data_IF_116263454108
#
_entry.id   IF_116263454108
#
_cell.length_a   1.000
_cell.length_b   1.000
_cell.length_c   1.000
_cell.angle_alpha   90.00
_cell.angle_beta   90.00
_cell.angle_gamma   90.00
#
_symmetry.space_group_name_H-M   'P 1'
#
loop_
_entity.id
_entity.type
_entity.pdbx_description
1 polymer ?
#
# COMPACT_ATOMS: atom_id res chain seq x y z
N UNK A 1 73.50 -58.46 30.27
CA UNK A 1 72.49 -58.48 29.46
C UNK A 1 71.62 -57.66 29.50
N UNK A 2 72.25 -56.73 28.80
CA UNK A 2 70.96 -54.97 28.76
C UNK A 2 70.13 -55.29 27.58
N UNK A 3 68.98 -55.86 27.63
CA UNK A 3 67.65 -56.15 26.48
C UNK A 3 66.48 -55.23 26.67
N UNK A 4 66.72 -53.86 26.71
CA UNK A 4 65.42 -52.63 28.02
C UNK A 4 65.69 -51.51 26.97
N UNK A 5 66.40 -50.91 25.44
CA UNK A 5 66.29 -50.04 25.18
C UNK A 5 65.06 -49.79 24.14
N UNK A 6 64.75 -50.67 23.48
CA UNK A 6 63.80 -51.18 22.14
C UNK A 6 62.43 -50.78 22.45
N UNK A 7 61.94 -51.82 23.88
CA UNK A 7 60.29 -51.27 23.94
C UNK A 7 60.03 -50.22 24.55
N UNK A 8 61.07 -49.18 25.41
CA UNK A 8 60.34 -47.77 25.19
C UNK A 8 60.26 -46.81 24.07
N UNK A 9 61.55 -47.27 22.97
CA UNK A 9 61.17 -46.13 22.05
C UNK A 9 59.88 -46.91 20.79
N UNK A 10 59.54 -47.77 21.22
CA UNK A 10 58.44 -48.81 20.31
C UNK A 10 57.30 -47.30 20.97
N UNK A 11 57.09 -47.59 22.50
CA UNK A 11 56.31 -46.86 22.78
C UNK A 11 55.72 -45.33 23.02
N UNK A 12 56.67 -44.89 23.14
CA UNK A 12 57.10 -43.42 22.74
C UNK A 12 56.46 -43.17 21.14
N UNK A 13 56.83 -43.92 20.23
CA UNK A 13 56.42 -43.80 18.66
C UNK A 13 54.56 -44.51 18.22
N UNK A 14 54.34 -45.73 19.45
CA UNK A 14 52.92 -45.74 19.10
C UNK A 14 52.22 -44.50 20.14
N UNK A 15 52.47 -43.86 21.47
CA UNK A 15 52.32 -42.78 21.47
C UNK A 15 52.10 -41.81 20.60
N UNK A 16 52.81 -41.40 19.61
CA UNK A 16 53.01 -40.60 18.86
C UNK A 16 52.08 -40.64 17.81
N UNK A 17 51.87 -41.85 17.22
CA UNK A 17 50.84 -42.07 16.40
C UNK A 17 49.25 -41.72 17.20
N UNK A 18 49.38 -42.70 17.68
CA UNK A 18 47.66 -41.77 19.02
C UNK A 18 47.48 -41.17 18.74
N UNK A 19 48.14 -39.96 19.16
CA UNK A 19 48.02 -38.30 19.12
C UNK A 19 47.67 -37.98 18.39
N UNK A 20 48.42 -38.12 16.22
CA UNK A 20 48.27 -37.52 15.16
C UNK A 20 46.70 -38.44 14.88
N UNK A 21 46.12 -39.54 15.19
CA UNK A 21 45.24 -40.28 14.86
C UNK A 21 44.00 -39.16 15.53
N UNK A 22 43.92 -39.09 16.97
CA UNK A 22 43.07 -38.26 17.75
C UNK A 22 43.31 -36.50 17.34
N UNK A 23 44.20 -35.85 16.95
CA UNK A 23 44.29 -34.53 16.48
C UNK A 23 43.38 -34.46 15.05
N UNK A 24 43.25 -35.62 14.41
CA UNK A 24 42.51 -35.76 12.85
C UNK A 24 41.23 -35.99 12.89
N UNK A 25 40.73 -37.12 14.38
CA UNK A 25 39.89 -37.65 14.40
C UNK A 25 38.64 -36.29 15.36
N UNK A 26 39.36 -35.42 15.64
CA UNK A 26 38.76 -34.34 16.75
C UNK A 26 37.66 -33.49 15.49
N UNK A 27 36.02 -33.36 16.07
CA UNK A 27 35.37 -32.89 15.85
C UNK A 27 35.01 -31.42 16.13
N UNK A 28 35.77 -30.69 16.84
CA UNK A 28 35.43 -29.17 16.91
C UNK A 28 37.01 -28.91 17.78
N UNK A 29 36.78 -27.40 17.37
CA UNK A 29 38.65 -26.58 17.47
C UNK A 29 38.63 -27.04 19.46
N UNK A 30 37.69 -27.05 19.60
CA UNK A 30 37.84 -27.17 21.66
C UNK A 30 38.66 -28.22 21.77
N UNK A 31 37.69 -29.73 21.38
CA UNK A 31 38.05 -30.85 21.55
C UNK A 31 39.80 -31.07 20.66
N UNK A 32 39.83 -30.74 19.71
CA UNK A 32 41.44 -29.97 19.18
C UNK A 32 42.52 -29.80 20.30
N UNK A 33 41.55 -28.80 20.63
CA UNK A 33 42.76 -27.60 21.66
C UNK A 33 42.86 -28.60 22.54
N UNK A 34 42.08 -29.23 23.46
CA UNK A 34 42.25 -29.80 24.59
C UNK A 34 43.35 -31.16 24.10
N UNK A 35 43.52 -31.87 23.38
CA UNK A 35 44.05 -32.97 22.68
C UNK A 35 45.07 -32.38 22.34
N UNK A 36 45.68 -31.22 22.02
CA UNK A 36 47.27 -30.41 22.16
C UNK A 36 48.26 -30.22 22.89
N UNK A 37 46.99 -29.63 24.38
CA UNK A 37 47.67 -29.12 25.51
C UNK A 37 47.54 -29.95 27.08
N UNK A 38 46.62 -31.32 26.82
CA UNK A 38 46.76 -32.36 27.90
C UNK A 38 47.17 -34.00 27.49
N UNK A 39 46.47 -34.24 26.41
CA UNK A 39 46.71 -35.94 25.56
C UNK A 39 47.93 -35.79 25.60
N UNK A 40 48.54 -34.61 25.11
CA UNK A 40 50.64 -34.24 24.38
C UNK A 40 51.59 -34.68 25.38
N UNK A 41 50.96 -34.60 27.31
CA UNK A 41 51.71 -34.71 28.26
C UNK A 41 52.59 -35.67 28.55
N UNK A 42 51.82 -36.76 28.17
CA UNK A 42 52.50 -37.74 28.32
C UNK A 42 53.73 -38.33 27.58
N UNK A 43 54.01 -37.78 26.17
CA UNK A 43 54.81 -38.00 25.57
C UNK A 43 55.85 -36.94 25.82
N UNK A 44 55.65 -35.80 25.77
CA UNK A 44 56.64 -34.60 26.16
C UNK A 44 57.17 -34.62 27.89
N UNK A 45 56.44 -34.71 28.48
CA UNK A 45 56.60 -35.05 29.85
C UNK A 45 56.59 -33.64 30.44
N UNK A 46 55.68 -32.34 30.55
CA UNK A 46 55.97 -31.03 30.06
C UNK A 46 54.81 -30.74 31.71
N UNK A 47 54.91 -29.63 32.43
CA UNK A 47 53.94 -29.31 33.50
C UNK A 47 52.90 -28.90 33.11
N UNK A 48 53.25 -28.14 31.92
CA UNK A 48 51.93 -26.89 31.22
C UNK A 48 52.14 -26.80 30.39
N UNK A 49 51.09 -26.71 29.62
CA UNK A 49 51.30 -26.43 27.50
C UNK A 49 50.46 -25.22 27.95
N UNK A 50 49.99 -24.49 26.70
CA UNK A 50 49.06 -23.31 26.38
C UNK A 50 49.48 -23.24 24.63
N UNK A 51 48.26 -23.37 24.47
CA UNK A 51 48.01 -23.21 22.59
C UNK A 51 47.61 -21.62 22.26
N UNK A 52 48.27 -20.92 21.60
CA UNK A 52 48.04 -19.80 20.79
C UNK A 52 47.93 -20.01 19.30
N UNK A 53 46.62 -18.82 19.41
CA UNK A 53 46.26 -18.45 18.10
C UNK A 53 45.94 -17.25 17.31
N UNK A 54 46.84 -16.82 16.45
CA UNK A 54 46.41 -15.35 16.31
C UNK A 54 46.93 -14.72 17.60
N UNK A 55 48.18 -15.08 18.21
CA UNK A 55 48.88 -14.21 19.22
C UNK A 55 48.09 -14.07 21.15
N UNK A 56 46.87 -14.72 20.55
CA UNK A 56 46.01 -15.44 21.72
C UNK A 56 46.01 -16.81 22.33
N UNK A 57 45.92 -16.81 23.46
CA UNK A 57 45.67 -18.08 24.16
C UNK A 57 44.34 -18.81 24.04
N UNK A 58 44.27 -20.03 23.90
CA UNK A 58 42.70 -20.91 23.44
C UNK A 58 43.12 -21.98 24.24
N UNK A 59 43.68 -22.63 24.71
CA UNK A 59 43.86 -23.50 25.71
C UNK A 59 45.20 -23.70 26.42
N UNK A 60 44.69 -24.05 27.68
CA UNK A 60 46.30 -24.19 28.42
C UNK A 60 45.69 -26.13 29.37
N UNK A 61 46.98 -26.50 29.55
CA UNK A 61 47.17 -27.73 30.27
C UNK A 61 45.71 -27.70 31.35
N UNK A 62 45.16 -28.79 31.95
CA UNK A 62 44.54 -28.64 32.70
C UNK A 62 43.24 -27.53 33.40
N UNK A 63 42.54 -26.95 32.03
CA UNK A 63 42.05 -26.04 32.25
C UNK A 63 41.26 -25.98 30.98
N UNK A 64 39.41 -25.54 30.75
CA UNK A 64 38.50 -26.07 29.70
C UNK A 64 38.51 -24.44 29.25
N UNK A 65 38.57 -24.28 29.61
CA UNK A 65 38.53 -22.41 29.00
C UNK A 65 39.22 -21.45 29.93
N UNK A 66 40.47 -21.09 29.68
CA UNK A 66 41.51 -19.86 30.20
C UNK A 66 41.12 -18.73 30.34
N UNK A 67 41.30 -18.08 31.72
CA UNK A 67 40.97 -16.79 31.74
C UNK A 67 41.06 -15.90 31.05
N UNK A 68 40.99 -14.69 30.50
CA UNK A 68 41.28 -13.87 29.49
C UNK A 68 42.58 -12.99 30.44
N UNK A 69 42.56 -12.56 31.66
CA UNK A 69 43.53 -12.24 32.09
C UNK A 69 44.45 -12.87 33.27
N UNK A 70 44.36 -14.21 33.57
CA UNK A 70 45.26 -15.23 34.49
C UNK A 70 46.95 -14.67 33.99
N UNK A 71 47.57 -14.93 34.99
CA UNK A 71 48.89 -14.02 35.11
C UNK A 71 49.86 -14.73 34.05
N UNK A 72 49.51 -16.21 33.77
CA UNK A 72 50.30 -17.09 33.18
C UNK A 72 49.59 -16.72 31.53
N UNK A 73 48.33 -16.53 31.46
CA UNK A 73 48.43 -16.28 29.86
C UNK A 73 48.57 -14.92 29.51
N UNK A 74 48.69 -13.68 30.27
CA UNK A 74 48.82 -12.61 30.42
C UNK A 74 50.84 -12.92 29.78
N UNK A 75 51.47 -13.79 30.62
CA UNK A 75 52.49 -14.15 30.42
C UNK A 75 53.00 -14.30 28.89
N UNK A 76 52.29 -15.69 28.54
CA UNK A 76 52.65 -16.28 27.01
C UNK A 76 52.34 -15.65 26.21
N UNK A 77 51.40 -14.49 25.83
CA UNK A 77 51.09 -13.79 25.11
C UNK A 77 52.11 -12.48 24.88
N UNK A 78 52.33 -12.03 26.25
CA UNK A 78 53.17 -10.76 25.99
C UNK A 78 54.60 -11.44 25.77
N UNK A 79 55.23 -12.56 26.14
CA UNK A 79 56.21 -13.37 25.20
C UNK A 79 56.02 -13.93 24.36
N UNK A 80 55.06 -14.29 23.66
CA UNK A 80 55.33 -14.66 21.90
C UNK A 80 54.96 -13.44 21.10
N UNK A 81 53.99 -12.04 21.56
CA UNK A 81 54.27 -10.71 21.18
C UNK A 81 55.54 -10.52 21.14
N UNK A 82 56.59 -10.70 22.05
CA UNK A 82 58.22 -10.16 21.92
C UNK A 82 58.90 -10.96 21.26
N UNK A 83 58.76 -12.57 20.92
CA UNK A 83 59.63 -13.31 19.73
C UNK A 83 59.21 -12.75 18.50
N UNK A 84 58.16 -12.80 18.49
CA UNK A 84 57.73 -12.52 17.15
C UNK A 84 58.01 -11.11 16.64
N UNK A 85 58.49 -9.95 17.75
CA UNK A 85 59.04 -8.65 16.65
C UNK A 85 61.00 -9.15 17.14
N UNK A 86 61.28 -10.07 17.62
CA UNK A 86 62.93 -10.16 17.60
C UNK A 86 63.23 -11.00 16.31
N UNK A 87 62.44 -12.03 16.22
CA UNK A 87 62.94 -12.64 14.85
C UNK A 87 61.46 -14.22 14.51
N UNK A 88 60.83 -13.02 13.24
CA UNK A 88 59.70 -13.65 12.76
C UNK A 88 59.83 -15.40 11.92
N UNK A 89 60.93 -15.27 11.47
CA UNK A 89 61.15 -16.40 10.78
C UNK A 89 61.87 -17.45 11.69
N UNK A 90 62.57 -17.15 12.48
CA UNK A 90 63.23 -18.30 13.43
C UNK A 90 61.83 -19.07 14.17
N UNK A 91 61.02 -17.87 14.57
CA UNK A 91 59.29 -19.04 15.04
C UNK A 91 58.97 -19.68 14.00
N UNK A 92 58.98 -19.92 12.83
CA UNK A 92 58.90 -20.37 12.09
C UNK A 92 58.69 -21.96 12.04
N UNK A 93 59.58 -22.17 13.52
CA UNK A 93 60.64 -23.45 13.43
C UNK A 93 60.48 -24.03 14.82
N UNK A 94 60.38 -25.36 15.02
CA UNK A 94 60.43 -25.73 16.61
C UNK A 94 61.55 -25.11 17.36
N UNK A 95 61.32 -24.61 18.52
CA UNK A 95 63.07 -24.10 19.16
C UNK A 95 62.60 -23.99 20.56
N UNK A 96 63.84 -23.87 21.80
CA UNK A 96 63.63 -23.95 22.75
C UNK A 96 64.22 -22.49 22.94
N UNK A 97 62.93 -21.98 23.89
CA UNK A 97 63.08 -20.44 23.94
C UNK A 97 64.01 -20.23 25.56
N UNK A 98 65.21 -19.50 25.11
CA UNK A 98 65.71 -18.71 26.13
C UNK A 98 65.24 -17.52 26.70
N UNK A 99 65.44 -17.41 28.21
CA UNK A 99 64.76 -16.74 29.17
C UNK A 99 65.47 -15.09 28.56
N UNK A 100 66.96 -15.15 28.22
CA UNK A 100 67.51 -13.92 28.15
C UNK A 100 67.04 -13.29 26.62
N UNK A 101 66.46 -13.66 25.63
CA UNK A 101 65.49 -13.50 24.75
C UNK A 101 64.20 -12.63 24.88
N UNK A 102 63.78 -12.35 26.23
CA UNK A 102 62.61 -12.10 26.84
C UNK A 102 63.03 -10.59 27.89
N UNK A 103 62.52 -9.77 27.70
CA UNK A 103 62.43 -8.37 28.73
C UNK A 103 62.31 -8.84 30.13
N UNK A 104 62.67 -7.12 30.78
CA UNK A 104 62.84 -8.00 32.71
C UNK A 104 61.69 -8.46 33.25
N UNK A 105 60.48 -7.68 32.79
CA UNK A 105 59.44 -8.52 33.12
C UNK A 105 58.63 -9.52 33.20
N UNK A 106 58.84 -10.38 31.75
CA UNK A 106 58.16 -11.17 31.40
C UNK A 106 59.96 -12.51 31.88
N UNK A 107 60.53 -12.03 31.99
CA UNK A 107 61.70 -13.17 32.84
C UNK A 107 61.57 -13.42 34.48
N UNK A 108 60.51 -12.05 34.87
CA UNK A 108 60.10 -12.17 36.51
C UNK A 108 58.71 -12.95 36.31
N UNK A 109 58.33 -13.09 35.63
CA UNK A 109 56.86 -13.76 35.93
C UNK A 109 57.15 -15.02 35.26
N UNK A 110 58.07 -15.53 34.26
CA UNK A 110 58.58 -16.80 33.71
C UNK A 110 58.78 -17.72 34.95
N UNK A 111 59.76 -16.94 35.71
CA UNK A 111 60.03 -17.46 37.25
C UNK A 111 59.74 -17.71 38.14
N UNK A 112 58.12 -17.15 38.44
CA UNK A 112 57.41 -17.21 38.76
C UNK A 112 56.15 -17.81 38.92
N UNK A 113 55.59 -18.40 37.08
CA UNK A 113 54.55 -18.57 36.84
C UNK A 113 54.83 -20.17 36.06
N UNK A 114 56.08 -20.30 35.51
CA UNK A 114 56.13 -21.06 34.50
C UNK A 114 57.46 -22.11 34.98
N UNK A 115 57.67 -23.61 34.09
CA UNK A 115 58.89 -24.17 34.43
C UNK A 115 60.03 -23.83 33.60
N UNK A 116 61.46 -23.96 34.18
CA UNK A 116 62.53 -23.10 33.83
C UNK A 116 62.79 -23.25 32.43
N UNK A 117 62.11 -24.88 31.50
CA UNK A 117 62.53 -24.88 30.39
C UNK A 117 61.56 -24.45 29.37
N UNK A 118 61.85 -23.83 28.07
CA UNK A 118 60.55 -23.84 27.03
C UNK A 118 61.07 -24.11 26.00
N UNK A 119 59.91 -24.67 24.92
CA UNK A 119 60.33 -25.26 23.64
C UNK A 119 58.84 -24.67 23.05
N UNK A 120 58.81 -23.62 21.89
CA UNK A 120 57.87 -23.48 20.86
C UNK A 120 57.85 -24.15 19.84
N UNK A 121 56.97 -24.41 19.75
CA UNK A 121 56.25 -25.09 18.44
C UNK A 121 55.67 -24.32 17.81
N UNK A 122 55.71 -23.95 16.57
CA UNK A 122 54.86 -23.16 15.45
C UNK A 122 53.51 -24.17 14.84
N UNK A 123 52.25 -23.08 14.40
CA UNK A 123 51.28 -24.07 13.91
C UNK A 123 51.49 -23.25 12.68
N UNK A 124 52.04 -23.93 11.53
CA UNK A 124 51.89 -22.97 9.98
C UNK A 124 51.31 -23.78 9.29
N UNK A 125 50.47 -22.45 8.46
CA UNK A 125 49.51 -22.76 6.91
C UNK A 125 50.04 -23.72 6.17
N UNK A 126 49.02 -23.86 5.42
CA UNK A 126 49.89 -24.89 4.15
C UNK A 126 50.90 -24.18 3.07
N UNK A 127 51.20 -23.22 3.37
CA UNK A 127 51.79 -21.79 2.71
C UNK A 127 52.89 -21.48 3.50
N UNK A 128 53.44 -22.41 4.71
CA UNK A 128 54.00 -21.79 5.86
C UNK A 128 54.42 -20.50 6.53
N UNK A 129 53.16 -20.11 6.61
CA UNK A 129 53.26 -18.99 7.30
C UNK A 129 52.99 -19.24 8.73
N UNK A 130 53.17 -18.87 10.28
CA UNK A 130 52.85 -19.43 11.54
C UNK A 130 51.50 -18.35 12.28
N UNK A 131 50.35 -19.17 12.21
CA UNK A 131 49.02 -18.54 12.70
C UNK A 131 48.84 -18.69 13.82
N UNK A 132 49.56 -19.96 14.44
CA UNK A 132 49.74 -20.13 16.07
C UNK A 132 50.87 -20.56 16.43
N UNK A 133 50.92 -21.28 17.24
CA UNK A 133 51.76 -21.55 18.50
C UNK A 133 51.96 -22.85 19.68
N UNK A 134 52.19 -23.67 19.97
CA UNK A 134 52.35 -24.50 21.27
C UNK A 134 53.67 -23.78 22.16
N UNK A 135 53.22 -23.46 23.11
CA UNK A 135 54.55 -23.51 24.73
C UNK A 135 54.60 -24.19 25.14
N UNK A 136 55.67 -25.41 25.14
CA UNK A 136 55.26 -26.50 26.33
C UNK A 136 56.24 -26.31 27.36
N UNK A 137 56.38 -25.87 28.46
CA UNK A 137 57.55 -25.80 29.57
C UNK A 137 57.52 -27.00 30.24
N UNK A 138 58.57 -27.49 30.75
CA UNK A 138 59.15 -28.55 31.80
C UNK A 138 60.54 -28.31 32.49
N UNK A 139 60.64 -29.07 33.49
CA UNK A 139 61.59 -29.02 34.34
C UNK A 139 62.93 -29.39 33.84
N UNK A 140 62.98 -29.97 32.97
CA UNK A 140 63.99 -30.82 32.46
C UNK A 140 64.78 -29.88 30.58
N UNK A 141 65.81 -29.64 30.67
CA UNK A 141 66.19 -29.37 29.12
C UNK A 141 66.10 -30.53 28.15
N UNK A 142 65.19 -29.31 27.37
CA UNK A 142 64.75 -30.44 25.92
C UNK A 142 66.00 -30.67 25.24
N UNK A 143 65.39 -32.21 24.68
CA UNK A 143 66.35 -32.69 23.48
C UNK A 143 66.05 -32.62 22.12
N UNK A 144 67.22 -33.07 21.60
CA UNK A 144 67.01 -32.38 20.19
C UNK A 144 65.81 -33.53 19.42
N UNK A 145 65.70 -35.05 20.05
CA UNK A 145 64.49 -35.86 19.64
C UNK A 145 63.28 -35.09 19.86
N UNK A 146 63.37 -34.29 20.82
CA UNK A 146 61.89 -34.03 21.37
C UNK A 146 61.51 -32.55 20.48
N UNK A 147 62.29 -31.64 20.00
CA UNK A 147 61.97 -30.92 18.76
C UNK A 147 62.14 -31.48 17.63
N UNK A 148 61.96 -32.75 17.03
CA UNK A 148 61.91 -33.37 15.84
C UNK A 148 60.12 -33.87 16.01
N UNK A 149 60.32 -34.41 17.01
CA UNK A 149 58.85 -34.70 17.67
C UNK A 149 57.70 -33.56 17.45
N UNK A 150 57.92 -32.50 17.87
CA UNK A 150 57.27 -31.70 18.27
C UNK A 150 56.90 -30.97 16.79
N UNK A 151 57.81 -30.95 15.78
CA UNK A 151 57.79 -30.08 14.71
C UNK A 151 57.43 -31.02 14.07
N UNK A 152 56.99 -32.46 13.76
CA UNK A 152 56.10 -33.39 13.22
C UNK A 152 54.59 -33.40 13.79
N UNK A 153 54.63 -32.93 15.18
CA UNK A 153 52.94 -33.56 15.82
C UNK A 153 52.51 -31.84 15.29
N UNK A 154 53.22 -30.63 15.42
CA UNK A 154 53.25 -29.52 14.58
C UNK A 154 52.19 -29.39 13.56
N UNK A 155 52.60 -29.90 12.80
CA UNK A 155 52.46 -30.07 10.99
C UNK A 155 50.86 -30.86 11.45
N UNK A 156 50.85 -31.82 11.89
CA UNK A 156 49.83 -32.47 12.30
C UNK A 156 48.00 -31.88 13.07
N UNK A 157 48.58 -31.11 14.32
CA UNK A 157 48.10 -30.08 14.93
C UNK A 157 47.42 -29.04 13.48
N UNK A 158 48.80 -28.11 12.88
CA UNK A 158 48.41 -27.32 12.34
C UNK A 158 47.08 -28.03 11.06
N UNK A 159 47.17 -28.54 10.35
CA UNK A 159 46.41 -29.47 9.52
C UNK A 159 45.18 -30.09 10.00
N UNK A 160 44.95 -30.31 11.09
CA UNK A 160 43.33 -30.33 11.97
C UNK A 160 42.74 -29.54 12.02
N UNK A 161 43.54 -28.45 12.76
CA UNK A 161 43.22 -27.06 13.21
C UNK A 161 42.64 -26.05 11.57
N UNK A 162 43.10 -25.92 10.87
CA UNK A 162 42.90 -25.30 9.44
C UNK A 162 41.59 -25.94 8.49
N UNK A 163 41.12 -27.58 9.20
CA UNK A 163 40.18 -28.47 8.46
C UNK A 163 39.19 -27.86 9.37
N UNK A 164 39.32 -27.65 11.38
CA UNK A 164 38.02 -27.63 11.41
C UNK A 164 37.52 -25.51 11.19
N UNK A 165 38.50 -25.18 11.23
CA UNK A 165 38.38 -24.06 11.17
C UNK A 165 37.08 -23.04 9.99
N UNK A 166 36.08 -22.44 10.42
CA UNK A 166 35.30 -22.56 9.65
C UNK A 166 36.23 -21.33 8.25
N UNK A 167 35.80 -21.84 7.00
CA UNK A 167 36.39 -21.08 6.02
C UNK A 167 35.27 -20.11 5.71
N UNK A 168 35.31 -19.06 6.46
CA UNK A 168 34.42 -18.04 5.35
C UNK A 168 33.90 -17.53 3.77
N UNK A 169 33.42 -18.40 3.42
CA UNK A 169 33.58 -18.44 1.97
C UNK A 169 32.90 -16.87 1.40
N UNK A 170 34.21 -16.32 0.67
CA UNK A 170 34.02 -15.06 -0.05
C UNK A 170 32.52 -14.95 -1.03
N UNK A 171 32.36 -16.20 -1.28
CA UNK A 171 31.07 -16.30 -2.12
C UNK A 171 30.02 -15.21 -1.70
N UNK A 172 29.29 -15.54 -0.20
CA UNK A 172 28.67 -15.17 0.92
C UNK A 172 28.55 -13.38 0.72
N UNK A 173 29.61 -12.65 0.31
CA UNK A 173 29.32 -11.60 -0.15
C UNK A 173 29.20 -10.98 -1.30
N UNK A 174 29.15 -12.06 -2.48
CA UNK A 174 28.75 -11.60 -4.38
C UNK A 174 27.39 -11.93 -4.12
N UNK A 175 26.83 -12.79 -3.11
CA UNK A 175 25.51 -13.08 -3.39
C UNK A 175 24.53 -12.00 -2.52
N UNK A 176 25.11 -11.42 -1.98
CA UNK A 176 24.27 -10.21 -1.11
C UNK A 176 23.94 -9.33 -2.25
N UNK A 177 25.06 -8.77 -2.99
CA UNK A 177 24.75 -7.99 -3.92
C UNK A 177 23.77 -7.87 -5.46
N UNK A 178 23.69 -9.43 -5.35
CA UNK A 178 22.78 -9.69 -6.48
C UNK A 178 21.18 -9.37 -5.60
N UNK A 179 21.46 -9.53 -4.57
CA UNK A 179 19.73 -9.82 -4.17
C UNK A 179 19.57 -8.12 -3.92
N UNK A 180 20.56 -7.33 -3.01
CA UNK A 180 20.36 -6.03 -2.79
C UNK A 180 20.18 -5.19 -3.67
N UNK A 181 20.42 -4.77 -5.23
CA UNK A 181 20.77 -4.41 -6.23
C UNK A 181 19.38 -4.19 -6.59
N UNK A 182 18.16 -5.30 -6.85
CA UNK A 182 17.44 -5.24 -7.74
C UNK A 182 16.21 -5.04 -6.39
N UNK A 183 16.26 -5.33 -5.23
CA UNK A 183 15.68 -5.17 -4.44
C UNK A 183 15.24 -3.21 -4.16
N UNK A 184 16.71 -2.95 -4.41
CA UNK A 184 16.47 -1.37 -4.05
C UNK A 184 16.33 -0.77 -5.43
N UNK A 185 16.21 -1.06 -6.47
CA UNK A 185 15.86 -0.67 -7.98
C UNK A 185 14.27 -1.10 -7.84
N UNK A 186 13.33 -2.27 -7.38
CA UNK A 186 12.57 -2.34 -7.40
C UNK A 186 11.65 -1.03 -6.12
N UNK A 187 12.53 -1.28 -5.06
CA UNK A 187 11.92 -0.07 -4.29
C UNK A 187 11.87 1.65 -4.89
N UNK A 188 13.06 1.70 -5.37
CA UNK A 188 13.17 3.05 -6.43
C UNK A 188 11.61 3.12 -7.71
N UNK A 189 11.38 2.17 -7.92
CA UNK A 189 10.24 1.84 -9.10
C UNK A 189 8.81 2.23 -8.52
N UNK A 190 8.56 2.10 -6.93
CA UNK A 190 7.35 2.19 -6.29
C UNK A 190 7.33 4.09 -6.25
N UNK A 191 8.46 4.79 -6.27
CA UNK A 191 8.49 6.08 -6.32
C UNK A 191 8.06 6.59 -8.01
N UNK A 192 8.03 6.14 -8.42
CA UNK A 192 8.04 6.39 -10.01
C UNK A 192 6.56 7.39 -9.96
N UNK A 193 6.35 9.11 -10.17
CA UNK A 193 5.02 9.40 -10.21
C UNK A 193 3.90 8.58 -11.64
N UNK A 194 2.79 8.41 -10.99
CA UNK A 194 1.86 7.62 -11.77
C UNK A 194 0.79 8.59 -11.82
N UNK A 195 -0.18 8.79 -13.43
CA UNK A 195 -1.28 9.44 -13.24
C UNK A 195 -2.41 8.37 -12.50
N UNK A 196 -3.02 8.63 -11.52
CA UNK A 196 -4.17 7.94 -10.82
C UNK A 196 -5.33 8.20 -11.60
N UNK A 197 -5.80 6.90 -11.71
CA UNK A 197 -7.11 6.90 -12.74
C UNK A 197 -8.48 6.36 -12.19
N UNK A 198 -9.43 6.55 -12.07
CA UNK A 198 -10.49 5.65 -11.68
C UNK A 198 -11.54 4.96 -12.98
N UNK A 199 -12.49 4.34 -12.80
CA UNK A 199 -13.36 3.89 -13.75
C UNK A 199 -14.32 3.96 -12.83
N UNK A 200 -15.46 5.06 -13.25
CA UNK A 200 -17.15 4.65 -13.16
C UNK A 200 -18.18 4.57 -13.97
N UNK A 201 -19.32 4.14 -13.90
CA UNK A 201 -20.44 4.11 -14.96
C UNK A 201 -20.83 5.45 -15.14
N UNK A 202 -20.86 5.77 -16.50
CA UNK A 202 -21.68 7.10 -16.52
C UNK A 202 -23.02 7.17 -17.25
N UNK A 203 -23.60 7.91 -17.52
CA UNK A 203 -24.48 8.36 -18.50
C UNK A 203 -24.92 9.46 -18.95
N UNK A 204 -24.97 9.67 -20.12
CA UNK A 204 -24.78 11.28 -20.71
C UNK A 204 -26.96 11.71 -20.38
N UNK A 205 -26.57 12.60 -19.93
CA UNK A 205 -27.65 13.44 -19.43
C UNK A 205 -27.93 14.76 -19.91
N UNK A 206 -29.16 15.75 -20.03
CA UNK A 206 -29.32 16.65 -20.65
C UNK A 206 -28.23 17.63 -19.77
N UNK A 207 -28.22 18.58 -20.12
CA UNK A 207 -27.29 20.19 -19.72
C UNK A 207 -28.64 20.91 -19.35
N UNK A 208 -28.85 21.10 -17.85
CA UNK A 208 -29.61 22.04 -17.95
C UNK A 208 -31.02 21.25 -18.11
N UNK A 209 -31.59 20.87 -17.97
CA UNK A 209 -32.60 20.13 -18.43
C UNK A 209 -33.91 20.89 -17.65
N UNK A 210 -34.93 21.22 -17.80
CA UNK A 210 -35.52 21.50 -17.40
C UNK A 210 -37.18 20.54 -16.57
N UNK A 211 -37.28 20.51 -15.51
CA UNK A 211 -38.86 19.33 -14.94
C UNK A 211 -39.88 19.83 -15.45
N UNK A 212 -40.57 19.43 -16.00
CA UNK A 212 -42.13 19.79 -16.20
C UNK A 212 -42.39 18.69 -15.58
N UNK A 213 -43.59 19.62 -14.66
CA UNK A 213 -44.04 19.05 -13.16
C UNK A 213 -45.90 19.39 -13.77
N UNK A 214 -46.43 18.43 -12.79
CA UNK A 214 -47.49 18.23 -13.33
C UNK A 214 -48.42 19.76 -12.10
N UNK A 215 -49.17 20.94 -12.95
CA UNK A 215 -49.12 21.66 -12.52
C UNK A 215 -50.47 21.79 -11.94
N UNK A 216 -51.35 20.77 -11.23
CA UNK A 216 -53.05 20.64 -10.56
C UNK A 216 -52.82 19.16 -10.42
N UNK A 217 -53.85 18.89 -9.13
CA UNK A 217 -54.38 17.53 -9.16
C UNK A 217 -55.04 16.93 -10.41
N UNK A 218 -54.73 15.64 -10.79
CA UNK A 218 -55.78 15.90 -11.97
C UNK A 218 -55.77 14.19 -12.65
N UNK A 219 -56.07 13.47 -13.55
CA UNK A 219 -55.92 12.35 -14.35
C UNK A 219 -55.27 13.01 -15.81
N UNK A 220 -54.22 12.38 -16.18
CA UNK A 220 -53.74 12.17 -17.46
C UNK A 220 -54.45 11.81 -18.90
N UNK A 221 -55.37 12.86 -19.17
CA UNK A 221 -55.75 12.35 -20.56
C UNK A 221 -55.23 11.65 -21.74
N UNK A 222 -54.15 12.39 -22.04
CA UNK A 222 -53.25 12.26 -23.12
C UNK A 222 -52.06 12.52 -23.21
N UNK A 223 -50.77 11.95 -23.61
CA UNK A 223 -49.69 12.91 -24.02
C UNK A 223 -49.68 12.97 -25.15
N UNK A 224 -49.59 14.37 -25.95
CA UNK A 224 -49.42 14.89 -27.42
C UNK A 224 -48.19 14.15 -28.02
N UNK A 225 -47.41 14.50 -27.38
CA UNK A 225 -45.41 14.44 -27.87
C UNK A 225 -45.19 13.21 -27.11
N UNK A 226 -44.61 12.66 -27.97
CA UNK A 226 -43.53 11.73 -27.97
C UNK A 226 -42.44 11.48 -27.11
N UNK A 227 -41.75 10.01 -26.94
CA UNK A 227 -40.56 10.21 -26.04
C UNK A 227 -39.46 10.65 -27.28
N UNK A 228 -38.45 11.81 -26.59
CA UNK A 228 -37.28 12.06 -27.53
C UNK A 228 -37.54 12.58 -28.83
N UNK A 229 -38.69 13.30 -28.80
CA UNK A 229 -39.52 14.14 -29.79
C UNK A 229 -38.98 15.31 -29.93
N UNK A 230 -38.50 16.46 -30.61
CA UNK A 230 -38.50 17.66 -30.75
C UNK A 230 -39.95 18.41 -30.36
N UNK A 231 -40.02 19.57 -29.28
CA UNK A 231 -40.93 20.14 -29.09
C UNK A 231 -40.67 21.81 -29.45
N UNK A 232 -41.39 22.71 -29.67
CA UNK A 232 -41.25 24.16 -29.94
C UNK A 232 -42.24 24.81 -28.28
N UNK A 233 -41.81 25.90 -28.26
CA UNK A 233 -41.84 27.11 -27.32
C UNK A 233 -43.19 26.95 -27.28
N UNK A 234 -44.05 27.00 -26.80
CA UNK A 234 -45.62 26.92 -26.66
C UNK A 234 -46.79 25.86 -27.33
N UNK A 235 -45.79 24.40 -27.57
CA UNK A 235 -46.94 23.68 -27.92
C UNK A 235 -46.93 22.57 -26.51
N UNK A 236 -48.11 21.91 -26.74
CA UNK A 236 -48.80 21.03 -26.12
C UNK A 236 -48.05 20.07 -25.55
N UNK A 237 -48.23 19.57 -24.52
CA UNK A 237 -47.20 18.17 -24.17
C UNK A 237 -48.35 17.65 -23.51
N UNK A 238 -48.93 17.58 -22.51
CA UNK A 238 -49.69 16.76 -21.50
C UNK A 238 -51.27 17.78 -21.51
N UNK A 239 -52.53 16.48 -21.99
CA UNK A 239 -53.52 16.89 -21.57
C UNK A 239 -54.01 16.49 -20.35
N UNK A 240 -54.95 16.73 -19.45
CA UNK A 240 -55.62 16.39 -18.23
C UNK A 240 -56.91 16.11 -18.43
N UNK A 241 -57.72 15.48 -17.96
CA UNK A 241 -58.72 15.17 -18.05
C UNK A 241 -59.94 16.51 -17.53
N UNK A 242 -59.92 17.35 -18.62
CA UNK A 242 -60.86 18.83 -18.15
C UNK A 242 -62.01 18.95 -18.37
N UNK A 243 -62.91 17.72 -17.71
CA UNK A 243 -64.22 17.63 -18.33
C UNK A 243 -64.93 18.21 -17.03
N UNK A 244 -64.62 18.08 -15.83
CA UNK A 244 -64.98 18.92 -14.35
C UNK A 244 -64.37 20.31 -14.69
N UNK A 245 -63.45 20.74 -14.82
CA UNK A 245 -62.75 22.27 -15.16
C UNK A 245 -63.62 22.41 -15.98
N UNK A 246 -63.62 22.53 -17.46
CA UNK A 246 -64.67 23.25 -18.27
C UNK A 246 -66.04 23.02 -17.71
N UNK A 247 -66.79 22.27 -16.98
CA UNK A 247 -67.74 22.43 -16.49
C UNK A 247 -67.97 23.52 -15.39
N UNK A 248 -66.78 23.67 -14.40
CA UNK A 248 -67.05 24.83 -13.51
C UNK A 248 -66.71 26.18 -14.39
N UNK A 249 -66.20 25.93 -15.32
CA UNK A 249 -65.94 27.54 -15.99
C UNK A 249 -67.29 27.84 -16.38
N UNK A 250 -67.88 27.01 -17.42
CA UNK A 250 -68.82 26.93 -17.85
C UNK A 250 -70.08 27.51 -17.13
N UNK A 251 -70.14 26.96 -15.57
CA UNK A 251 -71.41 27.81 -14.78
C UNK A 251 -70.62 28.68 -14.15
N UNK A 252 -69.65 29.09 -14.15
CA UNK A 252 -68.76 30.47 -13.49
C UNK A 252 -69.17 31.64 -14.33
N UNK A 253 -68.95 31.11 -15.99
CA UNK A 253 -69.37 31.95 -16.96
C UNK A 253 -71.14 32.58 -17.21
N UNK A 254 -71.85 31.40 -16.64
CA UNK A 254 -73.36 32.27 -16.91
C UNK A 254 -73.60 32.67 -15.97
N UNK A 255 -73.13 32.11 -14.53
CA UNK A 255 -73.48 32.87 -12.96
C UNK A 255 -72.90 34.31 -13.16
N UNK A 256 -71.94 34.78 -13.98
CA UNK A 256 -71.44 36.12 -13.93
C UNK A 256 -72.67 36.71 -14.96
N UNK A 257 -72.51 36.60 -16.50
CA UNK A 257 -74.19 36.76 -17.15
C UNK A 257 -75.21 37.19 -16.26
N UNK A 258 -75.53 36.36 -15.37
CA UNK A 258 -76.63 36.32 -15.06
C UNK A 258 -76.45 37.72 -13.63
N UNK A 259 -75.59 38.10 -12.98
CA UNK A 259 -75.24 38.80 -11.96
C UNK A 259 -75.27 39.87 -12.88
N UNK A 260 -74.36 40.29 -14.47
CA UNK A 260 -74.27 41.35 -15.22
C UNK A 260 -75.62 41.27 -15.55
N UNK A 261 -76.62 40.92 -15.75
CA UNK A 261 -78.02 41.38 -16.42
C UNK A 261 -78.83 41.77 -15.76
N UNK A 262 -78.56 41.25 -14.20
CA UNK A 262 -79.24 41.99 -12.70
C UNK A 262 -78.77 43.33 -12.44
N UNK A 263 -77.46 44.07 -12.84
CA UNK A 263 -77.05 45.00 -12.71
C UNK A 263 -77.65 45.83 -13.36
N UNK A 264 -77.41 45.49 -14.50
CA UNK A 264 -77.38 46.10 -15.98
C UNK A 264 -79.16 46.52 -15.72
N UNK A 265 -80.07 45.63 -15.49
CA UNK A 265 -81.67 45.92 -15.58
C UNK A 265 -81.69 46.80 -14.07
N UNK A 266 -81.06 46.86 -13.25
CA UNK A 266 -81.22 47.67 -12.19
C UNK A 266 -80.48 48.90 -11.86
N UNK A 267 -79.95 49.23 -13.11
CA UNK A 267 -79.00 50.29 -13.51
C UNK A 267 -80.19 51.11 -14.03
N UNK A 268 -81.20 50.37 -14.81
CA UNK A 268 -81.89 51.49 -15.72
C UNK A 268 -82.86 52.08 -15.14
N UNK A 269 -82.77 51.02 -13.75
CA UNK A 269 -84.38 51.00 -12.71
C UNK A 269 -84.06 52.33 -11.66
N UNK A 270 -82.75 52.62 -12.11
CA UNK A 270 -81.57 53.31 -10.66
C UNK A 270 -81.93 54.85 -11.41
N UNK A 271 -82.21 55.37 -11.89
CA UNK A 271 -82.24 56.25 -12.50
C UNK A 271 -83.84 57.47 -11.90
N UNK A 272 -84.89 56.44 -11.35
CA UNK A 272 -85.68 57.12 -10.97
C UNK A 272 -85.76 56.54 -9.41
N UNK A 273 -84.83 57.16 -9.03
CA UNK A 273 -85.05 56.60 -7.54
C UNK A 273 -83.87 56.90 -6.43
N UNK A 274 -83.75 57.52 -5.22
CA UNK A 274 -82.74 57.89 -4.92
C UNK A 274 -82.07 56.55 -3.85
N UNK A 275 -82.66 55.81 -3.36
CA UNK A 275 -81.87 54.42 -2.44
C UNK A 275 -81.88 53.43 -3.47
N UNK A 276 -82.02 53.96 -4.51
CA UNK A 276 -81.15 52.80 -5.54
C UNK A 276 -79.57 52.63 -5.75
N UNK A 277 -78.67 53.82 -5.20
CA UNK A 277 -77.64 53.93 -5.24
C UNK A 277 -76.88 52.43 -4.40
N UNK A 278 -77.19 52.29 -3.18
CA UNK A 278 -76.35 51.18 -2.08
C UNK A 278 -77.10 50.03 -3.02
N UNK A 279 -78.29 49.67 -3.58
CA UNK A 279 -78.28 48.25 -3.84
C UNK A 279 -77.61 48.27 -5.52
N UNK A 280 -77.09 49.41 -6.50
CA UNK A 280 -76.15 49.70 -7.62
C UNK A 280 -75.01 49.23 -6.91
N UNK A 281 -74.58 49.98 -5.89
CA UNK A 281 -73.25 49.41 -5.58
C UNK A 281 -72.86 47.87 -4.85
N UNK A 282 -74.03 47.36 -4.68
CA UNK A 282 -74.04 45.83 -4.18
C UNK A 282 -74.10 44.83 -4.77
N UNK A 283 -75.15 45.05 -6.36
CA UNK A 283 -75.08 44.34 -7.37
C UNK A 283 -73.57 44.61 -8.15
N UNK A 284 -72.94 45.97 -8.21
CA UNK A 284 -71.83 46.03 -8.83
C UNK A 284 -70.58 45.15 -8.43
N UNK A 285 -70.41 44.98 -6.69
CA UNK A 285 -69.50 44.37 -5.91
C UNK A 285 -69.75 42.60 -6.45
N UNK A 286 -71.30 42.06 -6.38
CA UNK A 286 -71.62 40.83 -6.89
C UNK A 286 -71.30 40.44 -8.37
N UNK A 287 -71.22 41.60 -8.94
CA UNK A 287 -70.90 41.46 -10.55
C UNK A 287 -69.46 41.24 -10.50
N UNK A 288 -68.56 41.72 -9.42
CA UNK A 288 -67.21 41.71 -9.51
C UNK A 288 -66.33 40.72 -8.86
N UNK A 289 -67.50 39.69 -7.87
CA UNK A 289 -67.21 39.15 -7.18
C UNK A 289 -67.39 37.70 -8.52
N UNK A 290 -68.28 37.67 -8.72
CA UNK A 290 -68.58 36.19 -9.90
C UNK A 290 -67.65 36.38 -11.57
N UNK A 291 -67.25 37.64 -11.58
CA UNK A 291 -65.69 38.16 -12.80
C UNK A 291 -64.76 37.44 -11.82
N UNK A 292 -64.48 37.30 -10.91
CA UNK A 292 -63.07 37.09 -10.17
C UNK A 292 -63.22 35.80 -9.98
N UNK A 293 -64.69 34.90 -10.05
CA UNK A 293 -64.59 32.98 -9.98
C UNK A 293 -64.57 32.44 -10.95
N UNK A 294 -65.03 33.64 -12.46
CA UNK A 294 -64.58 33.36 -13.79
C UNK A 294 -63.21 32.95 -13.83
N UNK A 295 -62.53 34.40 -13.94
CA UNK A 295 -61.47 34.28 -14.42
C UNK A 295 -60.50 33.23 -13.62
N UNK A 296 -60.77 32.80 -12.07
CA UNK A 296 -60.36 31.52 -11.06
C UNK A 296 -60.31 30.28 -12.06
N UNK A 297 -62.11 29.80 -12.55
CA UNK A 297 -61.89 28.80 -13.15
C UNK A 297 -61.36 28.51 -14.41
N UNK A 298 -61.30 29.51 -15.05
CA UNK A 298 -60.21 29.83 -16.80
C UNK A 298 -59.31 29.49 -16.17
N UNK A 299 -58.45 30.12 -15.10
CA UNK A 299 -57.21 30.11 -14.89
C UNK A 299 -56.83 28.36 -14.70
N UNK A 300 -57.91 28.14 -13.93
CA UNK A 300 -57.75 26.91 -13.83
C UNK A 300 -57.87 25.77 -15.00
N UNK A 301 -58.62 25.62 -15.51
CA UNK A 301 -58.66 25.34 -16.76
C UNK A 301 -57.49 25.69 -17.78
N UNK A 302 -56.74 26.63 -18.13
CA UNK A 302 -55.83 26.89 -18.70
C UNK A 302 -54.68 26.30 -18.20
N UNK A 303 -54.61 25.41 -16.91
CA UNK A 303 -53.86 24.36 -16.22
C UNK A 303 -53.63 23.12 -16.83
N UNK A 304 -54.85 22.64 -17.72
CA UNK A 304 -55.17 21.66 -17.64
C UNK A 304 -54.35 21.02 -19.31
N UNK A 305 -53.84 22.35 -19.57
CA UNK A 305 -52.72 21.68 -20.29
C UNK A 305 -51.60 22.41 -20.05
N UNK A 306 -50.54 21.25 -20.45
CA UNK A 306 -48.92 21.83 -20.21
C UNK A 306 -48.21 22.13 -21.39
N UNK A 307 -47.96 23.13 -21.51
CA UNK A 307 -47.34 23.75 -22.69
C UNK A 307 -45.54 24.10 -22.38
N UNK A 308 -44.95 23.42 -23.87
CA UNK A 308 -43.49 23.75 -23.39
C UNK A 308 -42.79 25.30 -23.16
N UNK A 309 -42.41 25.38 -22.47
CA UNK A 309 -41.55 26.64 -21.79
C UNK A 309 -40.25 27.48 -22.53
N UNK A 310 -39.92 26.28 -23.80
CA UNK A 310 -38.92 26.63 -24.51
C UNK A 310 -38.90 25.73 -25.55
N UNK A 311 -37.68 26.12 -26.52
CA UNK A 311 -37.46 24.92 -27.50
C UNK A 311 -36.90 23.54 -27.19
N UNK A 312 -37.06 22.42 -27.21
CA UNK A 312 -36.26 21.35 -27.10
C UNK A 312 -36.75 19.87 -27.29
N UNK A 313 -36.29 18.90 -26.50
CA UNK A 313 -36.55 17.47 -26.36
C UNK A 313 -37.21 17.03 -25.19
N UNK A 314 -38.58 16.17 -24.97
CA UNK A 314 -39.11 15.97 -24.57
C UNK A 314 -38.78 14.37 -23.75
N UNK A 315 -37.86 14.56 -22.98
CA UNK A 315 -37.05 12.97 -22.38
C UNK A 315 -37.97 12.91 -21.08
N UNK A 316 -37.92 11.51 -21.37
CA UNK A 316 -39.01 10.73 -20.61
C UNK A 316 -39.29 9.00 -20.97
N UNK A 317 -39.79 8.12 -20.00
CA UNK A 317 -39.55 6.64 -19.98
C UNK A 317 -40.50 6.20 -21.44
N UNK A 318 -41.93 6.20 -20.87
CA UNK A 318 -43.11 6.20 -21.41
C UNK A 318 -44.55 6.50 -21.45
N UNK A 319 -45.07 7.31 -22.40
CA UNK A 319 -46.24 7.79 -22.34
C UNK A 319 -47.32 6.84 -21.74
N UNK A 320 -47.58 5.79 -22.12
CA UNK A 320 -48.67 4.92 -21.64
C UNK A 320 -48.54 4.26 -20.92
N UNK A 321 -47.46 4.69 -19.89
CA UNK A 321 -47.45 4.37 -18.31
C UNK A 321 -48.05 5.82 -17.45
N UNK A 322 -48.41 6.62 -18.48
CA UNK A 322 -48.96 7.95 -17.64
C UNK A 322 -50.41 8.21 -18.29
N UNK A 323 -50.73 7.75 -19.10
CA UNK A 323 -52.49 7.82 -19.48
C UNK A 323 -53.25 7.55 -18.34
N UNK A 324 -54.44 8.09 -18.22
CA UNK A 324 -55.59 7.13 -17.10
C UNK A 324 -54.43 7.25 -15.33
N UNK A 325 -53.40 7.64 -15.11
CA UNK A 325 -52.73 7.53 -14.09
C UNK A 325 -53.49 9.20 -13.36
N UNK A 326 -53.93 9.01 -12.05
CA UNK A 326 -53.64 10.03 -11.33
C UNK A 326 -52.24 10.72 -10.82
N UNK A 327 -52.21 12.01 -10.86
CA UNK A 327 -51.21 12.74 -10.52
C UNK A 327 -51.66 13.57 -9.61
N UNK A 328 -50.31 14.23 -8.78
CA UNK A 328 -50.72 15.49 -7.56
C UNK A 328 -49.48 16.40 -8.22
N UNK A 329 -49.95 17.41 -8.10
CA UNK A 329 -49.18 18.85 -8.21
C UNK A 329 -47.86 18.75 -7.72
N UNK A 330 -46.55 19.22 -8.28
CA UNK A 330 -45.40 18.91 -8.36
C UNK A 330 -45.01 17.84 -8.72
N UNK A 331 -45.40 16.72 -9.41
CA UNK A 331 -45.37 15.66 -9.36
C UNK A 331 -44.48 15.26 -10.68
N UNK A 332 -43.24 15.10 -10.93
CA UNK A 332 -42.14 14.78 -12.43
C UNK A 332 -42.57 14.27 -13.68
N UNK A 333 -43.39 14.68 -14.61
CA UNK A 333 -44.06 13.96 -15.54
C UNK A 333 -42.73 13.96 -16.75
N UNK A 334 -42.07 14.94 -17.17
CA UNK A 334 -40.90 14.73 -17.90
C UNK A 334 -40.12 15.64 -17.90
N UNK A 335 -38.96 15.85 -18.52
CA UNK A 335 -37.88 16.64 -18.63
C UNK A 335 -37.67 17.60 -19.90
N UNK A 336 -37.77 18.43 -20.27
CA UNK A 336 -37.34 19.32 -21.33
C UNK A 336 -35.79 19.84 -21.77
N UNK A 337 -35.42 19.27 -22.44
CA UNK A 337 -33.88 19.59 -22.84
C UNK A 337 -33.33 19.89 -23.93
N UNK A 338 -32.19 20.91 -24.35
CA UNK A 338 -31.61 21.22 -25.24
C UNK A 338 -30.40 19.89 -25.72
N UNK A 339 -31.04 19.25 -27.21
CA UNK A 339 -30.32 17.96 -28.01
C UNK A 339 -29.09 18.33 -27.56
N UNK A 340 -28.34 19.65 -28.38
CA UNK A 340 -27.32 20.08 -28.49
C UNK A 340 -26.48 20.27 -26.91
N UNK A 341 -27.35 20.52 -25.80
CA UNK A 341 -26.41 21.17 -24.74
C UNK A 341 -26.40 19.70 -23.77
N UNK A 342 -25.64 18.67 -23.87
CA UNK A 342 -25.42 17.63 -22.93
C UNK A 342 -24.34 17.79 -22.09
N UNK A 343 -24.29 16.59 -20.55
CA UNK A 343 -23.65 16.79 -19.82
C UNK A 343 -23.58 15.70 -19.74
N UNK A 344 -22.80 14.71 -18.51
CA UNK A 344 -22.14 13.56 -18.34
C UNK A 344 -22.51 13.46 -17.05
N UNK A 345 -23.32 12.42 -16.64
CA UNK A 345 -23.24 12.46 -15.38
C UNK A 345 -22.48 11.02 -15.17
N UNK A 346 -21.73 10.69 -13.79
CA UNK A 346 -21.26 9.65 -12.91
C UNK A 346 -20.99 9.54 -11.97
N UNK A 347 -21.29 8.16 -11.71
CA UNK A 347 -21.34 7.43 -10.54
C UNK A 347 -20.26 7.16 -9.59
N UNK A 348 -19.47 7.44 -9.17
CA UNK A 348 -18.28 7.14 -8.22
C UNK A 348 -18.22 6.79 -7.16
N UNK A 349 -18.15 5.44 -7.18
CA UNK A 349 -18.30 4.37 -5.69
C UNK A 349 -17.41 5.27 -4.13
N UNK A 350 -17.87 5.31 -3.23
CA UNK A 350 -17.17 5.93 -2.28
C UNK A 350 -15.96 5.36 -1.93
N UNK A 351 -15.67 3.96 -1.97
CA UNK A 351 -14.69 2.88 -1.78
C UNK A 351 -13.34 3.60 -3.03
N UNK A 352 -13.79 4.23 -4.37
CA UNK A 352 -12.95 4.34 -5.26
C UNK A 352 -12.85 5.86 -4.83
N UNK A 353 -13.18 6.84 -4.09
CA UNK A 353 -13.19 8.10 -4.34
C UNK A 353 -11.78 8.93 -4.52
N UNK A 354 -11.22 9.11 -5.48
CA UNK A 354 -9.53 9.97 -5.56
C UNK A 354 -10.26 11.61 -4.97
N UNK A 355 -9.20 12.38 -4.67
CA UNK A 355 -9.13 13.91 -4.54
C UNK A 355 -8.88 14.22 -6.32
N UNK A 356 -9.95 14.79 -6.66
CA UNK A 356 -10.02 15.54 -8.10
C UNK A 356 -10.07 17.11 -7.77
N UNK A 357 -9.27 17.39 -9.08
CA UNK A 357 -9.41 18.87 -8.95
C UNK A 357 -10.37 19.41 -9.93
N UNK A 358 -10.85 20.73 -9.66
CA UNK A 358 -12.00 21.18 -10.90
C UNK A 358 -11.61 20.76 -11.92
N UNK A 359 -12.56 20.47 -13.21
CA UNK A 359 -11.72 20.41 -14.93
C UNK A 359 -10.98 18.92 -14.82
N UNK A 360 -10.72 18.33 -14.21
CA UNK A 360 -9.89 17.19 -14.01
C UNK A 360 -10.52 16.89 -15.35
N UNK A 361 -9.70 15.74 -16.48
CA UNK A 361 -10.36 15.31 -17.59
C UNK A 361 -10.45 14.28 -17.47
N UNK A 362 -11.85 14.20 -17.64
CA UNK A 362 -12.63 12.77 -18.51
C UNK A 362 -12.43 12.07 -19.75
N UNK A 363 -12.35 10.78 -19.81
CA UNK A 363 -12.92 9.67 -20.94
C UNK A 363 -13.95 8.76 -20.99
N UNK A 364 -15.15 9.41 -21.68
CA UNK A 364 -15.96 8.31 -21.92
C UNK A 364 -15.99 7.26 -22.94
N UNK A 365 -16.67 5.88 -22.43
CA UNK A 365 -16.14 5.13 -23.23
C UNK A 365 -17.88 4.48 -23.59
N UNK A 366 -17.96 4.59 -24.60
CA UNK A 366 -19.69 4.44 -24.50
C UNK A 366 -19.91 2.48 -24.46
N UNK A 367 -21.30 2.19 -23.96
CA UNK A 367 -21.14 0.90 -23.99
C UNK A 367 -21.48 0.16 -25.56
N UNK A 368 -22.27 1.46 -26.23
CA UNK A 368 -22.47 1.23 -28.15
C UNK A 368 -21.10 1.27 -28.94
N UNK A 369 -20.35 2.16 -28.25
CA UNK A 369 -19.45 1.90 -28.97
C UNK A 369 -17.72 2.08 -28.24
N UNK A 370 -16.99 1.31 -27.82
CA UNK A 370 -15.87 0.53 -26.60
C UNK A 370 -14.63 1.53 -27.03
N UNK A 371 -14.75 1.37 -28.62
CA UNK A 371 -13.18 1.97 -29.43
C UNK A 371 -13.38 3.41 -29.19
N UNK A 372 -14.52 4.40 -29.72
CA UNK A 372 -14.43 5.72 -29.57
C UNK A 372 -14.15 6.43 -28.23
N UNK A 373 -13.32 7.27 -27.47
CA UNK A 373 -13.45 7.69 -26.48
C UNK A 373 -14.00 9.47 -26.67
N UNK A 374 -14.70 9.51 -26.13
CA UNK A 374 -15.68 11.09 -26.19
C UNK A 374 -14.68 11.86 -24.48
N UNK A 375 -14.15 12.69 -25.22
CA UNK A 375 -13.41 13.57 -23.83
C UNK A 375 -14.16 14.68 -23.14
N UNK A 376 -14.32 14.86 -21.68
CA UNK A 376 -15.22 15.60 -21.07
C UNK A 376 -14.49 16.44 -20.09
N UNK A 377 -14.50 17.30 -19.18
CA UNK A 377 -14.07 18.04 -18.16
C UNK A 377 -14.98 18.22 -16.89
N UNK A 378 -14.21 17.78 -15.82
CA UNK A 378 -15.18 17.68 -14.29
C UNK A 378 -15.59 18.91 -14.11
N UNK A 379 -16.66 19.18 -14.18
CA UNK A 379 -17.49 20.86 -13.73
C UNK A 379 -17.92 20.46 -11.92
N UNK A 380 -18.35 19.25 -11.63
CA UNK A 380 -18.70 19.68 -10.57
C UNK A 380 -18.73 17.84 -9.41
N UNK A 381 -18.95 17.80 -8.49
CA UNK A 381 -18.72 16.84 -7.42
C UNK A 381 -20.00 17.19 -6.61
N UNK A 382 -20.65 16.48 -6.59
CA UNK A 382 -21.68 16.27 -5.27
C UNK A 382 -21.07 15.77 -3.76
N UNK A 383 -21.31 16.69 -2.73
CA UNK A 383 -20.60 16.57 -1.80
C UNK A 383 -21.01 15.56 -0.53
N UNK A 384 -22.14 14.78 -0.73
CA UNK A 384 -23.30 14.31 -0.53
C UNK A 384 -23.07 12.95 -1.28
N UNK A 385 -23.02 11.34 -0.84
CA UNK A 385 -22.96 10.29 -1.55
C UNK A 385 -24.48 9.67 -1.75
N UNK A 386 -24.97 9.43 -2.60
CA UNK A 386 -26.41 8.74 -2.92
C UNK A 386 -26.39 7.33 -3.00
N UNK A 387 -27.21 6.75 -2.69
CA UNK A 387 -27.79 5.56 -3.22
C UNK A 387 -28.05 5.21 -3.97
N UNK A 388 -26.61 4.19 -5.31
CA UNK A 388 -27.12 4.38 -6.67
C UNK A 388 -28.59 3.02 -6.68
N UNK A 389 -28.90 2.82 -7.92
CA UNK A 389 -30.06 1.86 -8.20
C UNK A 389 -29.40 0.28 -7.88
N UNK A 390 -28.02 0.31 -7.95
CA UNK A 390 -27.38 -1.09 -7.49
C UNK A 390 -27.42 -1.17 -5.90
N UNK A 391 -27.48 -0.27 -5.49
CA UNK A 391 -27.48 -0.20 -3.59
C UNK A 391 -26.16 0.07 -3.41
N UNK A 392 -25.15 -0.02 -3.97
CA UNK A 392 -24.11 0.92 -3.35
C UNK A 392 -23.65 2.45 -3.22
N UNK A 393 -23.33 2.68 -2.38
CA UNK A 393 -22.93 4.75 -2.20
C UNK A 393 -22.11 5.12 -3.17
N UNK A 394 -22.39 5.71 -3.97
CA UNK A 394 -21.54 6.76 -4.74
C UNK A 394 -21.91 8.03 -4.85
N UNK A 395 -21.04 9.31 -4.92
CA UNK A 395 -20.65 10.12 -5.42
C UNK A 395 -21.21 10.60 -6.47
N UNK A 396 -22.25 11.41 -6.86
CA UNK A 396 -22.79 12.24 -7.87
C UNK A 396 -21.29 12.98 -8.34
N UNK A 397 -20.76 12.85 -10.07
CA UNK A 397 -19.98 14.31 -10.52
C UNK A 397 -21.02 14.04 -11.92
N UNK A 398 -21.05 15.69 -12.24
CA UNK A 398 -21.46 16.44 -13.79
C UNK A 398 -20.35 16.96 -14.06
N UNK A 399 -19.75 16.55 -15.26
CA UNK A 399 -19.13 16.94 -16.15
C UNK A 399 -19.36 17.63 -18.07
N UNK A 400 -18.72 18.51 -18.32
CA UNK A 400 -19.24 18.82 -19.21
C UNK A 400 -18.71 17.97 -20.75
N UNK A 401 -19.15 18.06 -22.08
CA UNK A 401 -18.59 17.69 -22.78
C UNK A 401 -17.06 19.01 -23.76
N UNK A 402 -16.14 18.15 -24.16
CA UNK A 402 -15.22 19.23 -25.25
C UNK A 402 -15.38 19.22 -26.71
N UNK A 403 -16.31 17.73 -26.88
CA UNK A 403 -16.32 17.38 -28.31
C UNK A 403 -17.59 17.55 -28.75
N UNK A 404 -18.05 16.80 -30.13
CA UNK A 404 -19.65 16.87 -30.37
C UNK A 404 -20.34 15.57 -29.27
N UNK A 405 -21.11 16.19 -28.72
CA UNK A 405 -21.66 15.59 -27.71
C UNK A 405 -22.63 14.25 -27.98
N UNK A 406 -22.03 13.00 -27.02
CA UNK A 406 -23.28 11.93 -27.74
C UNK A 406 -24.71 11.84 -27.15
N UNK A 407 -25.37 11.48 -28.10
CA UNK A 407 -27.42 11.43 -27.99
C UNK A 407 -27.29 11.00 -26.59
N UNK A 408 -28.13 11.57 -25.46
CA UNK A 408 -28.65 11.53 -24.30
C UNK A 408 -29.69 10.60 -23.82
N UNK A 409 -29.40 10.03 -22.80
CA UNK A 409 -29.66 8.76 -22.62
C UNK A 409 -28.68 7.49 -22.94
N UNK A 410 -27.45 7.67 -23.30
CA UNK A 410 -26.39 6.37 -23.87
C UNK A 410 -25.98 6.57 -22.43
N UNK A 411 -25.63 4.93 -21.90
CA UNK A 411 -24.57 4.87 -20.91
C UNK A 411 -23.23 4.21 -21.70
N UNK A 412 -21.94 4.47 -20.04
CA UNK A 412 -20.69 4.18 -20.75
C UNK A 412 -19.93 3.96 -19.57
N UNK A 413 -18.75 3.54 -19.36
CA UNK A 413 -17.81 4.16 -18.46
C UNK A 413 -16.68 5.28 -18.52
N UNK A 414 -16.83 5.94 -17.95
CA UNK A 414 -16.40 7.24 -17.37
C UNK A 414 -14.66 6.88 -16.49
N UNK A 415 -13.91 7.26 -17.80
CA UNK A 415 -12.22 7.00 -16.93
C UNK A 415 -12.11 8.31 -16.53
N UNK A 416 -12.20 8.69 -15.06
CA UNK A 416 -11.82 9.97 -14.37
C UNK A 416 -10.26 9.90 -13.76
N UNK A 417 -9.51 11.11 -14.54
CA UNK A 417 -8.16 10.95 -14.05
C UNK A 417 -7.39 12.23 -13.18
N UNK A 418 -7.09 11.59 -12.09
CA UNK A 418 -6.86 12.41 -10.93
C UNK A 418 -5.27 13.17 -10.85
N UNK A 419 -4.59 13.05 -9.79
CA UNK A 419 -3.22 13.37 -9.75
C UNK A 419 -2.92 13.14 -10.04
N UNK A 420 -1.00 12.76 -10.35
CA UNK A 420 0.32 12.18 -9.77
C UNK A 420 0.30 11.65 -8.68
N UNK A 421 0.33 10.29 -8.84
CA UNK A 421 0.56 9.61 -7.30
C UNK A 421 1.89 8.56 -7.07
N UNK A 422 2.67 8.53 -6.22
CA UNK A 422 3.55 7.30 -6.23
C UNK A 422 3.01 6.05 -6.82
N UNK A 423 3.54 5.59 -7.58
CA UNK A 423 3.24 3.99 -7.79
C UNK A 423 2.73 2.58 -6.68
N UNK A 424 3.44 3.10 -5.43
CA UNK A 424 3.40 2.53 -4.50
C UNK A 424 1.82 2.63 -3.57
N UNK A 425 1.52 4.31 -3.23
CA UNK A 425 0.18 4.31 -3.56
C UNK A 425 -0.98 4.04 -4.06
N UNK A 426 -0.55 4.15 -5.94
CA UNK A 426 -1.62 3.51 -6.41
C UNK A 426 -1.77 2.13 -6.27
N UNK A 427 -0.73 1.30 -5.98
CA UNK A 427 -0.69 -0.49 -5.99
C UNK A 427 -1.41 -0.76 -4.81
N UNK A 428 -1.15 -0.38 -4.29
CA UNK A 428 -1.37 -0.68 -2.68
C UNK A 428 -2.66 0.28 -2.03
N UNK A 429 -3.30 0.76 -2.62
CA UNK A 429 -4.63 1.82 -2.38
C UNK A 429 -5.86 1.08 -2.05
N UNK A 430 -6.07 -0.04 -2.87
CA UNK A 430 -7.15 -1.01 -2.81
C UNK A 430 -6.76 -1.91 -1.81
N UNK A 431 -5.79 -2.56 -1.60
CA UNK A 431 -5.45 -3.98 -0.18
C UNK A 431 -5.19 -3.06 1.05
N UNK A 432 -4.86 -2.32 0.93
CA UNK A 432 -5.08 -1.23 2.62
C UNK A 432 -6.31 -0.98 2.65
N UNK A 433 -7.14 -0.23 1.40
CA UNK A 433 -8.30 0.19 1.89
C UNK A 433 -9.22 -0.87 2.74
N UNK A 434 -9.37 -2.44 2.08
CA UNK A 434 -9.48 -3.85 2.95
C UNK A 434 -9.23 -4.12 4.14
N UNK A 435 -7.35 -3.99 4.21
CA UNK A 435 -6.97 -4.16 5.20
C UNK A 435 -7.66 -3.39 6.68
N UNK A 436 -7.47 -1.98 5.98
CA UNK A 436 -7.91 -0.68 7.04
C UNK A 436 -9.61 -1.27 7.63
N UNK A 437 -10.23 -2.24 6.82
CA UNK A 437 -11.99 -1.82 6.88
C UNK A 437 -11.46 -3.50 7.95
N UNK A 438 -10.85 -4.24 7.62
CA UNK A 438 -10.92 -5.40 8.61
C UNK A 438 -10.28 -4.99 9.83
N UNK A 439 -9.15 -4.52 9.93
CA UNK A 439 -8.48 -4.03 11.30
C UNK A 439 -9.81 -2.78 12.09
N UNK A 440 -10.60 -2.51 11.18
CA UNK A 440 -11.11 -1.02 11.91
C UNK A 440 -9.95 0.20 12.06
N UNK A 441 -9.32 0.32 11.24
CA UNK A 441 -8.76 1.58 11.42
C UNK A 441 -8.70 2.68 10.83
#
# INVERSE_FOLDING_TARGET
MNTTPTSVSTATFARFLDLEQQARAANSIEELAYCIVNDSQPLFSFRHAALLINGKVRAVTGVTQPAPHAPFVAFVERACTQLSSVDEKALAQCRVIQASQLDEQSRKDWLALSAPEALWSPLNDRQGNPFGAIWYAREQPWQSTDQVLAEQLSGAFSHAWLALEPQTPRWRRRARWKITVPALLLLACLFIPVRQSVLAPAEVIPHQGRVVAAPLDGVIQSFTVLPNQSVRQGEVLVRFDSTTLKAQADVAERALNVAEAEHRASSQRAFQDADSKARLDFLAAQVAQKRAERDYANALLSRAEIRAERDGIAVFADATRWMGKPVRTGERLMELADPALTALRIELDVGDAIQLQQEAPITLFLDSDPLTPHAALLERIAYESEQTPAGNLAYRLDARFTDTPPRIGLRGTAKISGDYVPLAVYLFRRPLAVIRQAIGL
#
